data_IF_811399732925
#
_entry.id   IF_811399732925
#
_cell.length_a   1.000
_cell.length_b   1.000
_cell.length_c   1.000
_cell.angle_alpha   90.00
_cell.angle_beta   90.00
_cell.angle_gamma   90.00
#
_symmetry.space_group_name_H-M   'P 1'
#
loop_
_entity.id
_entity.type
_entity.pdbx_description
1 polymer ?
#
# COMPACT_ATOMS: atom_id res chain seq x y z
N UNK A 1 11.13 6.66 -16.21
CA UNK A 1 12.10 6.35 -15.34
C UNK A 1 12.86 5.25 -14.95
N UNK A 2 11.48 4.17 -14.42
CA UNK A 2 12.52 2.94 -13.82
C UNK A 2 12.63 2.23 -15.24
N UNK A 3 12.11 2.08 -16.29
CA UNK A 3 12.28 1.50 -17.35
C UNK A 3 13.67 2.09 -18.42
N UNK A 4 14.38 3.28 -17.99
CA UNK A 4 15.65 3.85 -18.18
C UNK A 4 16.67 3.67 -17.42
N UNK A 5 16.48 3.00 -16.13
CA UNK A 5 17.51 2.74 -15.50
C UNK A 5 17.70 0.63 -14.61
N UNK A 6 16.45 0.79 -15.14
CA UNK A 6 16.72 -0.79 -14.09
C UNK A 6 17.14 -2.23 -15.20
N UNK A 7 17.97 -3.01 -14.70
CA UNK A 7 18.61 -3.44 -15.32
C UNK A 7 17.81 -5.09 -15.74
N UNK A 8 18.07 -5.86 -17.16
CA UNK A 8 17.27 -6.90 -16.85
C UNK A 8 17.42 -7.57 -15.65
N UNK A 9 16.33 -8.93 -15.49
CA UNK A 9 16.70 -9.58 -13.90
C UNK A 9 16.18 -8.40 -12.95
N UNK A 10 16.24 -7.20 -13.11
CA UNK A 10 15.70 -6.47 -11.66
C UNK A 10 14.70 -6.57 -10.86
N UNK A 11 14.36 -5.89 -9.85
CA UNK A 11 13.21 -5.53 -9.16
C UNK A 11 12.60 -4.55 -8.56
N UNK A 12 11.42 -4.20 -9.06
CA UNK A 12 10.69 -2.89 -9.30
C UNK A 12 9.28 -3.22 -7.76
N UNK A 13 9.84 -1.96 -6.67
CA UNK A 13 8.30 -2.08 -6.07
C UNK A 13 8.23 -0.52 -5.84
N UNK A 14 6.48 -0.62 -5.59
CA UNK A 14 6.06 0.60 -5.68
C UNK A 14 4.79 0.55 -4.83
N UNK A 15 4.68 1.60 -4.06
CA UNK A 15 3.47 1.47 -3.62
C UNK A 15 1.74 2.05 -4.47
N UNK A 16 0.93 1.36 -4.48
CA UNK A 16 0.02 1.52 -5.70
C UNK A 16 -1.38 1.49 -4.72
N UNK A 17 -2.92 1.75 -4.96
CA UNK A 17 -3.80 2.19 -4.70
C UNK A 17 -4.72 0.75 -4.78
N UNK A 18 -5.22 0.04 -4.20
CA UNK A 18 -6.01 -1.08 -4.64
C UNK A 18 -7.70 -0.64 -4.92
N UNK A 19 -7.86 0.25 -6.12
CA UNK A 19 -8.66 0.19 -6.43
C UNK A 19 -9.53 -0.27 -8.05
N UNK A 20 -10.73 0.38 -8.46
CA UNK A 20 -11.05 0.25 -9.49
C UNK A 20 -9.99 -1.02 -11.15
N UNK A 21 -8.90 0.05 -11.10
CA UNK A 21 -8.00 -0.44 -12.65
C UNK A 21 -6.87 -0.88 -12.21
N UNK A 22 -7.25 -2.10 -10.84
CA UNK A 22 -5.87 -2.46 -10.03
C UNK A 22 -5.63 -3.50 -11.34
N UNK A 23 -6.20 -4.26 -11.71
CA UNK A 23 -6.31 -5.32 -13.30
C UNK A 23 -5.32 -4.60 -14.36
N UNK A 24 -5.95 -3.60 -14.44
CA UNK A 24 -5.04 -3.44 -15.82
C UNK A 24 -3.74 -2.92 -15.13
N UNK A 25 -3.08 -2.04 -14.20
CA UNK A 25 -2.10 -2.07 -13.98
C UNK A 25 -1.13 -3.40 -13.65
N UNK A 26 -1.93 -4.25 -13.00
CA UNK A 26 -1.55 -5.62 -13.08
C UNK A 26 -1.31 -6.01 -14.66
N UNK A 27 -1.92 -6.00 -15.35
CA UNK A 27 -1.29 -6.30 -17.18
C UNK A 27 -0.34 -5.30 -17.00
N UNK A 28 -0.30 -4.31 -17.30
CA UNK A 28 0.31 -3.19 -17.75
C UNK A 28 2.20 -3.59 -17.28
N UNK A 29 1.92 -4.11 -15.80
CA UNK A 29 2.89 -4.47 -15.28
C UNK A 29 3.36 -5.44 -15.92
N UNK A 30 3.33 -7.18 -16.19
CA UNK A 30 2.95 -8.49 -16.62
C UNK A 30 3.80 -7.96 -17.91
N UNK A 31 3.61 -7.10 -18.90
CA UNK A 31 4.36 -6.79 -19.92
C UNK A 31 6.05 -7.08 -19.70
N UNK A 32 6.51 -6.30 -18.43
CA UNK A 32 7.81 -6.14 -18.34
C UNK A 32 8.66 -7.40 -17.06
N UNK A 33 7.65 -7.63 -16.41
CA UNK A 33 7.67 -8.46 -15.54
C UNK A 33 7.13 -9.88 -15.35
N UNK A 34 7.83 -11.30 -15.48
CA UNK A 34 7.31 -12.24 -15.22
C UNK A 34 6.41 -12.50 -14.30
N UNK A 35 7.21 -12.08 -13.04
CA UNK A 35 6.78 -12.19 -11.86
C UNK A 35 5.77 -10.56 -11.27
N UNK A 36 4.62 -11.06 -10.81
CA UNK A 36 4.26 -9.13 -10.53
C UNK A 36 2.96 -9.90 -9.06
N UNK A 37 3.40 -9.48 -8.27
CA UNK A 37 2.38 -9.96 -6.98
C UNK A 37 2.27 -8.42 -6.23
N UNK A 38 0.67 -8.64 -5.91
CA UNK A 38 0.31 -7.12 -4.94
C UNK A 38 0.42 -7.82 -3.39
N UNK A 39 1.32 -6.97 -2.74
CA UNK A 39 1.37 -7.35 -1.60
C UNK A 39 0.92 -6.14 -0.92
N UNK A 40 0.53 -6.36 0.68
CA UNK A 40 0.23 -5.49 1.93
C UNK A 40 0.90 -6.59 3.05
N UNK A 41 1.56 -5.75 3.39
CA UNK A 41 2.60 -6.05 4.66
C UNK A 41 1.59 -5.77 5.79
N UNK A 42 1.86 -7.10 7.00
CA UNK A 42 1.44 -6.29 8.26
C UNK A 42 1.43 -5.15 9.11
N UNK A 43 2.75 -4.92 8.64
CA UNK A 43 2.76 -3.04 9.05
C UNK A 43 2.24 -2.37 8.59
N UNK A 44 1.49 -2.29 7.54
CA UNK A 44 0.29 -1.76 6.99
C UNK A 44 -1.03 -1.47 7.33
N UNK A 45 -1.36 -0.36 7.47
CA UNK A 45 -2.77 -0.24 8.35
C UNK A 45 -4.21 -0.84 7.38
N UNK A 46 -4.57 -1.71 8.10
CA UNK A 46 -5.59 -2.54 7.75
C UNK A 46 -6.96 -1.89 7.07
N UNK A 47 -7.06 -0.67 7.00
CA UNK A 47 -8.24 0.47 7.10
C UNK A 47 -7.60 1.24 5.46
N UNK A 48 -5.98 0.99 4.99
CA UNK A 48 -5.62 1.95 4.20
C UNK A 48 -6.07 0.99 3.33
N UNK A 49 -6.24 1.14 1.85
CA UNK A 49 -6.27 1.17 0.51
C UNK A 49 -4.79 0.78 0.00
N UNK A 50 -4.29 0.98 0.55
CA UNK A 50 -2.58 0.84 0.01
C UNK A 50 -2.34 -0.78 0.00
N UNK A 51 -1.21 -0.71 -1.32
CA UNK A 51 -0.80 -2.06 -0.96
C UNK A 51 0.91 -1.97 -2.36
N UNK A 52 1.38 -2.49 -1.99
CA UNK A 52 3.11 -2.86 -2.92
C UNK A 52 2.62 -3.42 -3.95
N UNK A 53 3.19 -2.90 -5.27
CA UNK A 53 3.21 -3.61 -6.33
C UNK A 53 4.67 -4.45 -6.16
N UNK A 54 4.80 -5.61 -6.13
CA UNK A 54 6.38 -6.69 -6.26
C UNK A 54 6.57 -7.01 -7.14
N UNK A 55 7.27 -6.35 -8.22
CA UNK A 55 7.46 -7.08 -10.05
C UNK A 55 9.19 -7.87 -9.52
N UNK A 56 8.89 -8.89 -10.38
CA UNK A 56 10.51 -9.28 -10.34
C UNK A 56 10.56 -9.79 -11.75
N UNK A 57 12.41 -10.02 -11.67
CA UNK A 57 12.87 -10.31 -13.21
C UNK A 57 12.36 -9.41 -14.38
N UNK A 58 12.82 -8.52 -14.03
CA UNK A 58 12.71 -7.32 -15.08
C UNK A 58 12.91 -7.92 -16.26
N UNK A 59 11.83 -7.75 -17.39
CA UNK A 59 12.18 -8.88 -18.71
C UNK A 59 11.39 -7.64 -19.58
N UNK A 60 12.00 -6.43 -20.49
CA UNK A 60 11.41 -5.89 -21.40
C UNK A 60 11.47 -6.58 -22.88
N UNK A 61 10.25 -6.20 -23.50
CA UNK A 61 10.14 -7.07 -24.82
C UNK A 61 10.90 -6.60 -25.63
N UNK A 62 11.26 -7.56 -26.40
CA UNK A 62 12.77 -7.68 -27.55
C UNK A 62 12.55 -6.34 -28.60
N UNK A 63 13.46 -5.62 -28.68
CA UNK A 63 12.92 -4.19 -29.31
C UNK A 63 12.49 -2.84 -28.26
N UNK A 64 12.06 -3.25 -26.89
CA UNK A 64 11.35 -1.67 -26.41
C UNK A 64 12.57 -0.93 -26.28
N UNK A 65 11.71 0.24 -26.63
CA UNK A 65 12.81 1.48 -26.11
C UNK A 65 11.60 2.00 -25.19
N UNK A 66 12.39 2.76 -24.44
CA UNK A 66 11.85 3.29 -23.47
C UNK A 66 11.12 4.77 -23.79
N UNK A 67 10.96 5.63 -24.62
CA UNK A 67 10.16 6.39 -24.76
C UNK A 67 8.76 6.10 -25.28
N UNK A 68 8.96 4.73 -25.66
CA UNK A 68 7.56 4.05 -26.00
C UNK A 68 6.70 3.45 -25.26
N UNK A 69 6.83 3.64 -23.75
CA UNK A 69 6.27 3.33 -22.18
C UNK A 69 4.51 3.64 -22.70
N UNK A 70 4.62 4.84 -22.75
CA UNK A 70 3.46 5.88 -22.95
C UNK A 70 2.29 5.02 -23.66
N UNK A 71 2.54 4.79 -25.21
CA UNK A 71 2.26 4.00 -26.62
C UNK A 71 1.57 2.59 -26.07
N UNK A 72 2.60 1.34 -25.81
CA UNK A 72 2.10 0.54 -24.96
C UNK A 72 1.69 0.54 -24.17
N UNK A 73 1.38 1.31 -23.10
CA UNK A 73 0.68 1.20 -21.84
C UNK A 73 -0.99 1.83 -22.29
N UNK A 74 -0.91 2.58 -23.13
CA UNK A 74 -2.17 2.84 -23.93
C UNK A 74 -3.13 1.85 -24.38
N UNK A 75 -1.92 1.22 -25.55
CA UNK A 75 -2.20 -0.15 -26.53
C UNK A 75 -3.15 -1.50 -25.38
N UNK A 76 -2.75 -1.47 -23.98
CA UNK A 76 -3.15 -2.17 -23.20
C UNK A 76 -4.35 -1.91 -22.31
N UNK A 77 -4.85 -0.18 -22.16
CA UNK A 77 -5.37 0.07 -21.69
C UNK A 77 -6.96 -0.06 -22.73
N UNK A 78 -6.50 -0.05 -24.15
CA UNK A 78 -7.87 0.58 -24.76
C UNK A 78 -7.58 -0.67 -26.38
N UNK A 79 -8.14 -1.94 -26.50
CA UNK A 79 -7.96 -3.28 -27.26
C UNK A 79 -8.84 -2.35 -28.44
N UNK A 80 -9.41 -1.96 -28.39
CA UNK A 80 -10.63 -1.65 -29.12
C UNK A 80 -10.32 0.58 -29.74
N UNK A 81 -9.89 0.51 -30.43
CA UNK A 81 -9.30 2.03 -30.96
C UNK A 81 -10.92 2.84 -30.62
N UNK A 82 -11.49 3.05 -29.91
CA UNK A 82 -12.78 4.25 -29.49
C UNK A 82 -11.63 5.00 -28.26
N UNK A 83 -12.12 6.46 -28.81
CA UNK A 83 -12.06 7.56 -28.11
C UNK A 83 -12.31 8.06 -26.47
N UNK A 84 -12.83 6.87 -26.11
CA UNK A 84 -13.26 6.86 -24.84
C UNK A 84 -12.30 7.15 -23.58
N UNK A 85 -12.24 8.57 -23.07
CA UNK A 85 -11.37 9.04 -22.25
C UNK A 85 -11.16 8.81 -20.97
N UNK A 86 -12.35 7.35 -20.49
CA UNK A 86 -12.39 6.39 -19.36
C UNK A 86 -11.36 5.48 -19.70
N UNK A 87 -10.01 5.42 -19.29
CA UNK A 87 -9.27 4.15 -18.56
C UNK A 87 -10.09 2.91 -18.15
N UNK A 88 -11.12 2.74 -18.70
CA UNK A 88 -12.45 1.65 -17.96
C UNK A 88 -11.85 0.20 -18.00
N UNK A 89 -11.08 -0.56 -17.65
CA UNK A 89 -10.86 -2.16 -17.65
C UNK A 89 -12.11 -2.99 -17.88
N UNK A 90 -13.19 -2.10 -18.35
CA UNK A 90 -14.54 -2.59 -18.39
C UNK A 90 -14.21 -4.61 -19.41
N UNK A 91 -13.23 -4.28 -20.83
CA UNK A 91 -12.89 -5.11 -20.76
C UNK A 91 -11.96 -6.61 -19.69
N UNK A 92 -11.92 -6.24 -18.80
CA UNK A 92 -11.08 -7.08 -17.63
C UNK A 92 -12.88 -7.36 -17.26
N UNK A 93 -13.90 -7.03 -17.02
CA UNK A 93 -15.36 -7.43 -16.43
C UNK A 93 -15.63 -9.12 -17.37
N UNK A 94 -16.67 -9.49 -16.30
CA UNK A 94 -16.52 -10.72 -16.84
C UNK A 94 -15.78 -11.87 -16.94
N UNK A 95 -16.09 -12.74 -17.87
CA UNK A 95 -15.47 -13.96 -17.95
C UNK A 95 -13.94 -13.69 -18.49
N UNK A 96 -13.35 -12.57 -18.87
CA UNK A 96 -11.68 -12.04 -18.68
C UNK A 96 -11.27 -11.96 -17.69
N UNK A 97 -12.29 -11.51 -16.61
CA UNK A 97 -11.26 -11.02 -15.41
C UNK A 97 -9.97 -11.61 -15.04
N UNK A 98 -9.02 -10.81 -14.94
CA UNK A 98 -8.16 -11.15 -14.28
C UNK A 98 -7.59 -11.44 -12.32
N UNK A 99 -7.98 -12.57 -11.76
CA UNK A 99 -7.53 -12.60 -10.37
C UNK A 99 -5.83 -12.35 -10.52
N UNK A 100 -5.83 -11.21 -9.69
CA UNK A 100 -4.35 -11.12 -9.55
C UNK A 100 -4.29 -11.93 -8.07
N UNK A 101 -2.93 -12.18 -7.64
CA UNK A 101 -2.48 -12.64 -6.54
C UNK A 101 -1.84 -12.01 -5.59
N UNK A 102 -2.81 -11.86 -4.62
CA UNK A 102 -2.70 -10.82 -3.26
C UNK A 102 -1.82 -11.69 -1.97
N UNK A 103 -0.71 -10.97 -1.87
CA UNK A 103 0.14 -11.86 -0.63
C UNK A 103 -0.10 -10.97 0.33
N UNK A 104 -0.63 -11.60 1.49
CA UNK A 104 -0.02 -10.81 3.27
C UNK A 104 1.46 -11.49 2.96
N UNK A 105 1.80 -10.07 3.66
CA UNK A 105 3.36 -10.32 3.83
C UNK A 105 4.01 -9.89 4.98
N UNK A 106 5.34 -10.40 5.67
CA UNK A 106 5.47 -9.76 6.69
C UNK A 106 5.75 -11.02 7.96
N UNK A 107 6.44 -11.58 8.97
CA UNK A 107 6.81 -11.79 9.96
C UNK A 107 5.76 -12.02 10.91
N UNK A 108 5.67 -13.36 11.46
CA UNK A 108 4.23 -13.66 12.33
C UNK A 108 4.98 -12.86 13.93
N UNK A 109 5.89 -12.82 14.33
CA UNK A 109 6.44 -12.39 15.15
C UNK A 109 7.18 -10.81 15.30
N UNK A 110 6.47 -9.83 13.76
CA UNK A 110 6.68 -8.53 13.74
C UNK A 110 5.50 -7.72 14.74
N UNK A 111 5.57 -6.48 14.88
CA UNK A 111 4.95 -5.43 15.04
C UNK A 111 3.96 -4.87 14.10
N UNK A 112 2.30 -5.17 14.17
CA UNK A 112 1.76 -4.85 13.59
C UNK A 112 0.67 -3.51 13.62
N UNK A 113 -0.01 -2.81 12.69
CA UNK A 113 -0.20 -1.64 12.98
C UNK A 113 -1.50 -1.45 14.05
N UNK A 114 -1.90 -2.37 14.16
CA UNK A 114 -3.35 -2.66 14.80
C UNK A 114 -3.21 -2.79 16.66
N UNK A 115 -2.13 -3.34 16.92
CA UNK A 115 -1.93 -3.17 18.34
C UNK A 115 -0.74 -2.29 18.94
N UNK A 116 -1.45 -2.12 19.92
CA UNK A 116 -0.64 -1.13 20.71
C UNK A 116 0.85 -2.85 21.27
N UNK A 117 2.09 -2.05 21.73
CA UNK A 117 2.72 -3.06 21.96
C UNK A 117 3.43 -2.87 23.37
N UNK A 118 4.05 -3.77 24.31
CA UNK A 118 4.41 -3.29 25.43
C UNK A 118 6.00 -2.79 25.28
N UNK A 119 6.08 -1.92 26.03
CA UNK A 119 7.54 -1.44 25.85
C UNK A 119 8.33 -2.28 25.86
N UNK A 120 9.74 -2.03 25.27
CA UNK A 120 10.65 -2.93 25.50
C UNK A 120 11.34 -2.89 27.11
N UNK A 121 11.12 -4.02 27.76
CA UNK A 121 11.86 -3.97 29.11
C UNK A 121 13.71 -4.56 28.16
N UNK A 122 14.29 -3.18 28.68
CA UNK A 122 15.70 -3.22 28.09
C UNK A 122 16.56 -4.53 28.58
N UNK A 123 17.66 -4.95 27.47
CA UNK A 123 18.64 -6.11 28.10
C UNK A 123 18.90 -5.12 29.14
N UNK A 124 19.60 -4.14 29.51
CA UNK A 124 20.74 -3.46 30.03
C UNK A 124 19.90 -2.62 31.43
N UNK A 125 18.55 -3.57 31.90
CA UNK A 125 17.71 -3.39 32.89
C UNK A 125 17.30 -1.86 33.33
N UNK A 126 17.55 -0.69 32.76
CA UNK A 126 16.82 0.86 32.56
C UNK A 126 15.55 0.81 31.70
N UNK A 127 14.32 1.26 32.67
CA UNK A 127 13.36 1.25 32.45
C UNK A 127 13.10 2.40 31.47
N UNK A 128 12.00 2.10 30.05
CA UNK A 128 11.66 2.79 29.14
C UNK A 128 11.00 4.21 30.09
N UNK A 129 11.43 5.61 29.76
CA UNK A 129 10.85 6.61 30.47
C UNK A 129 9.99 7.46 29.67
N UNK A 130 9.18 7.76 29.69
CA UNK A 130 8.21 8.50 28.94
C UNK A 130 8.18 9.72 28.97
N UNK A 131 8.78 10.16 28.25
CA UNK A 131 8.84 11.96 28.45
C UNK A 131 7.19 12.43 27.90
N UNK A 132 7.29 13.89 28.35
CA UNK A 132 6.01 15.05 27.70
C UNK A 132 6.18 15.06 26.30
N UNK A 133 5.35 15.66 25.48
CA UNK A 133 5.58 15.84 24.30
C UNK A 133 5.90 17.41 23.99
N UNK A 134 7.55 17.52 23.28
CA UNK A 134 7.70 19.08 23.43
C UNK A 134 6.26 20.39 23.59
N UNK A 135 5.85 19.98 22.20
CA UNK A 135 4.75 20.30 22.21
C UNK A 135 3.06 19.79 22.34
N UNK A 136 2.51 20.32 23.24
CA UNK A 136 1.18 19.58 23.32
C UNK A 136 -0.19 19.82 22.21
N UNK A 137 -0.60 18.90 21.78
CA UNK A 137 -2.13 19.02 20.77
C UNK A 137 -2.79 19.78 21.71
N UNK A 138 -2.91 21.06 20.28
CA UNK A 138 -3.78 22.17 20.65
C UNK A 138 -5.25 21.81 21.12
N UNK A 139 -5.82 20.52 20.74
CA UNK A 139 -6.51 19.90 20.94
C UNK A 139 -6.71 18.47 21.42
N UNK A 140 -6.46 17.94 22.41
CA UNK A 140 -6.06 16.58 22.74
C UNK A 140 -7.83 16.08 22.17
N UNK A 141 -7.23 14.01 21.61
CA UNK A 141 -8.10 13.42 21.23
C UNK A 141 -9.26 12.69 22.57
N UNK A 142 -8.42 13.28 23.77
CA UNK A 142 -9.06 12.32 25.20
C UNK A 142 -9.60 13.66 25.64
N UNK A 143 -9.58 15.29 25.36
CA UNK A 143 -10.40 16.10 26.26
C UNK A 143 -11.86 15.87 27.03
N UNK A 144 -12.46 15.43 25.83
CA UNK A 144 -14.00 14.99 25.71
C UNK A 144 -14.54 14.20 26.97
N UNK A 145 -13.47 12.66 27.08
CA UNK A 145 -13.49 11.57 27.69
C UNK A 145 -12.90 12.33 29.51
N UNK A 146 -12.04 13.41 29.57
CA UNK A 146 -11.58 13.80 30.90
C UNK A 146 -12.58 14.45 31.45
N UNK A 147 -13.73 15.54 30.45
CA UNK A 147 -14.69 16.35 31.18
C UNK A 147 -15.63 15.55 31.50
N UNK A 148 -16.03 14.55 30.67
CA UNK A 148 -16.99 12.98 31.17
C UNK A 148 -16.82 12.65 32.51
N UNK A 149 -15.51 12.54 32.70
CA UNK A 149 -14.91 11.40 34.06
C UNK A 149 -14.48 12.81 35.14
N UNK A 150 -14.99 13.86 34.85
CA UNK A 150 -14.63 15.30 35.78
C UNK A 150 -16.36 15.12 36.24
N UNK A 151 -17.05 15.41 35.23
CA UNK A 151 -18.53 15.39 35.61
C UNK A 151 -19.14 13.98 36.24
N UNK A 152 -19.03 12.51 36.07
CA UNK A 152 -19.06 11.22 37.13
C UNK A 152 -18.63 11.64 38.06
N UNK A 153 -17.17 12.26 38.71
CA UNK A 153 -16.82 11.96 39.71
C UNK A 153 -17.59 13.23 40.56
N UNK A 154 -17.53 14.54 40.00
CA UNK A 154 -18.53 15.22 40.73
C UNK A 154 -20.07 14.80 40.94
N UNK A 155 -20.78 14.32 40.43
CA UNK A 155 -22.25 14.04 41.04
C UNK A 155 -21.91 12.52 41.82
N UNK A 156 -20.62 12.39 42.26
CA UNK A 156 -20.85 10.76 43.31
C UNK A 156 -20.45 11.62 45.04
N UNK A 157 -20.07 12.96 44.72
CA UNK A 157 -20.14 14.31 45.83
C UNK A 157 -21.00 14.73 46.36
N UNK A 158 -22.23 14.86 45.92
CA UNK A 158 -23.64 15.15 46.13
C UNK A 158 -24.63 14.25 46.14
#
# INVERSE_FOLDING_TARGET
IVTHILKEGGKFIAKIFRGKDTSLLYCQLKLFFPTVTFAKPKSSRNSSIEAFAVCENYSPPEGFNPKDLHRLLEKVGSPSGGSDLDCSSGWLEGPNKVYIPFLACGDLAGYDSDRSYPLPKEADGSSYQSLDPVQPPIAPPYKRALELKKASAQSFNT
#
